data_IF_999646342550
#
_entry.id   IF_999646342550
#
_cell.length_a   1.000
_cell.length_b   1.000
_cell.length_c   1.000
_cell.angle_alpha   90.00
_cell.angle_beta   90.00
_cell.angle_gamma   90.00
#
_symmetry.space_group_name_H-M   'P 1'
#
loop_
_entity.id
_entity.type
_entity.pdbx_description
1 polymer ?
#
# COMPACT_ATOMS: atom_id res chain seq x y z
N UNK A 1 9.33 -0.15 25.58
CA UNK A 1 9.11 -1.81 24.55
C UNK A 1 8.52 -1.18 23.00
N UNK A 2 8.77 -2.26 22.59
CA UNK A 2 8.73 -1.93 20.55
C UNK A 2 7.00 -2.01 20.82
N UNK A 3 6.18 -1.83 20.37
CA UNK A 3 4.41 -1.31 20.40
C UNK A 3 3.92 -2.98 19.61
N UNK A 4 5.25 -3.67 18.44
CA UNK A 4 4.87 -4.32 17.79
C UNK A 4 5.59 -5.67 18.25
N UNK A 5 6.10 -5.82 19.18
CA UNK A 5 7.13 -6.84 19.26
C UNK A 5 6.22 -8.49 18.99
N UNK A 6 6.91 -9.19 18.68
CA UNK A 6 6.75 -10.25 18.13
C UNK A 6 5.29 -10.95 17.02
N UNK A 7 4.90 -9.05 16.42
CA UNK A 7 3.59 -9.76 15.82
C UNK A 7 4.35 -10.05 14.34
N UNK A 8 3.43 -10.28 13.43
CA UNK A 8 4.26 -11.10 12.10
C UNK A 8 3.20 -9.37 11.02
N UNK A 9 3.90 -9.40 10.75
CA UNK A 9 3.09 -8.19 9.30
C UNK A 9 3.57 -8.98 8.21
N UNK A 10 2.80 -8.59 7.39
CA UNK A 10 3.07 -9.19 5.80
C UNK A 10 2.74 -7.86 5.34
N UNK A 11 3.74 -7.24 3.89
CA UNK A 11 3.59 -6.81 3.50
C UNK A 11 3.56 -6.67 1.58
N UNK A 12 2.82 -6.76 0.97
CA UNK A 12 2.40 -6.82 -0.60
C UNK A 12 3.39 -5.80 -1.39
N UNK A 13 3.85 -5.56 -2.52
CA UNK A 13 4.65 -4.62 -2.92
C UNK A 13 5.65 -3.95 -1.87
N UNK A 14 6.35 -4.77 -1.44
CA UNK A 14 7.38 -4.60 -0.75
C UNK A 14 8.95 -4.35 -1.00
N UNK A 15 9.04 -4.38 -1.85
CA UNK A 15 10.99 -4.13 -2.62
C UNK A 15 11.03 -2.70 -2.70
N UNK A 16 10.20 -1.70 -2.40
CA UNK A 16 10.34 -0.71 -2.85
C UNK A 16 9.81 0.65 -2.28
N UNK A 17 9.97 2.15 -2.23
CA UNK A 17 8.74 3.00 -1.75
C UNK A 17 8.44 2.89 -0.52
N UNK A 18 6.82 3.07 -1.24
CA UNK A 18 5.63 2.64 0.32
C UNK A 18 5.54 1.82 0.85
N UNK A 19 6.02 1.00 0.50
CA UNK A 19 5.67 -0.65 0.73
C UNK A 19 7.03 -1.36 1.71
N UNK A 20 8.15 -0.82 1.04
CA UNK A 20 9.09 -0.64 1.70
C UNK A 20 9.51 0.25 3.34
N UNK A 21 8.99 1.19 3.20
CA UNK A 21 8.97 2.73 4.47
C UNK A 21 7.98 1.72 5.40
N UNK A 22 7.01 1.46 4.61
CA UNK A 22 5.81 0.72 5.83
C UNK A 22 6.18 -0.37 6.65
N UNK A 23 7.16 -1.42 5.93
CA UNK A 23 8.05 -2.46 6.34
C UNK A 23 8.84 -2.33 7.58
N UNK A 24 9.25 -0.83 6.92
CA UNK A 24 10.92 -0.74 7.80
C UNK A 24 10.13 -0.22 9.11
N UNK A 25 9.08 0.37 8.95
CA UNK A 25 8.69 1.32 10.32
C UNK A 25 7.54 0.00 11.13
N UNK A 26 6.92 -0.75 10.60
CA UNK A 26 6.70 -2.05 11.25
C UNK A 26 7.69 -2.82 12.14
N UNK A 27 8.71 -3.17 11.06
CA UNK A 27 9.95 -3.18 11.89
C UNK A 27 10.81 -2.98 13.30
N UNK A 28 10.60 -1.60 13.01
CA UNK A 28 11.45 -0.73 13.91
C UNK A 28 10.62 -0.78 15.22
N UNK A 29 9.36 -1.17 15.29
CA UNK A 29 8.73 -1.42 16.49
C UNK A 29 8.39 -3.29 16.44
N UNK A 30 8.96 -3.40 15.92
CA UNK A 30 9.41 -5.14 16.32
C UNK A 30 8.53 -6.23 16.10
N UNK A 31 7.64 -5.36 14.60
CA UNK A 31 6.68 -6.65 13.79
C UNK A 31 8.03 -7.66 12.93
N UNK A 32 7.79 -8.97 13.42
CA UNK A 32 8.35 -9.63 12.08
C UNK A 32 8.14 -9.91 10.98
N UNK A 33 8.53 -9.90 9.41
CA UNK A 33 8.04 -9.21 8.52
C UNK A 33 8.42 -10.47 7.53
N UNK A 34 6.88 -10.39 6.48
CA UNK A 34 7.05 -11.54 5.34
C UNK A 34 7.03 -10.44 4.60
N UNK A 35 8.05 -10.07 3.35
CA UNK A 35 7.71 -9.02 2.56
C UNK A 35 7.67 -9.67 0.79
N UNK A 36 6.40 -9.32 0.45
CA UNK A 36 6.08 -9.90 -0.46
C UNK A 36 5.89 -9.01 -2.40
N UNK A 37 6.45 -9.80 -3.20
CA UNK A 37 6.28 -9.12 -4.10
C UNK A 37 6.25 -9.98 -5.53
N UNK A 38 6.21 -9.02 -6.88
CA UNK A 38 6.57 -10.05 -7.90
C UNK A 38 7.68 -10.41 -8.42
N UNK A 39 9.00 -9.85 -7.71
CA UNK A 39 10.25 -10.20 -7.89
C UNK A 39 10.64 -10.61 -6.35
N UNK A 40 11.72 -11.75 -6.05
CA UNK A 40 12.16 -11.86 -5.16
C UNK A 40 13.10 -11.17 -4.88
N UNK A 41 14.02 -11.40 -6.01
CA UNK A 41 15.24 -10.51 -6.04
C UNK A 41 15.71 -8.76 -5.44
N UNK A 42 13.97 -8.08 -6.53
CA UNK A 42 13.63 -7.04 -5.94
C UNK A 42 13.77 -6.73 -4.45
N UNK A 43 13.19 -7.43 -3.86
CA UNK A 43 12.90 -7.59 -2.33
C UNK A 43 14.55 -7.74 -1.04
N UNK A 44 15.41 -8.19 -2.07
CA UNK A 44 16.82 -8.30 -1.47
C UNK A 44 17.12 -7.28 -0.37
N UNK A 45 17.23 -5.56 -1.19
CA UNK A 45 17.33 -4.34 -0.10
C UNK A 45 16.49 -4.41 0.89
N UNK A 46 15.16 -4.48 0.69
CA UNK A 46 14.12 -4.18 1.94
C UNK A 46 14.81 -5.35 3.03
N UNK A 47 14.97 -6.53 2.79
CA UNK A 47 15.03 -7.87 3.60
C UNK A 47 16.23 -7.28 4.36
N UNK A 48 17.37 -6.89 3.80
CA UNK A 48 18.83 -6.21 4.06
C UNK A 48 18.24 -5.35 5.35
N UNK A 49 17.64 -4.31 4.81
CA UNK A 49 17.32 -3.19 5.85
C UNK A 49 16.48 -3.76 7.20
N UNK A 50 15.58 -4.75 7.16
CA UNK A 50 14.89 -5.31 8.57
C UNK A 50 15.47 -6.11 8.71
N UNK A 51 16.46 -6.94 8.61
CA UNK A 51 17.35 -7.39 9.01
C UNK A 51 18.02 -6.66 9.75
N UNK A 52 18.73 -5.71 9.95
CA UNK A 52 19.46 -4.66 10.30
C UNK A 52 18.82 -4.08 12.16
N UNK A 53 17.31 -4.64 11.77
CA UNK A 53 16.64 -4.18 13.06
C UNK A 53 16.18 -5.32 13.95
N UNK A 54 16.73 -6.42 13.90
CA UNK A 54 16.91 -7.38 14.84
C UNK A 54 15.33 -8.45 14.84
N UNK A 55 14.62 -7.95 13.76
CA UNK A 55 13.78 -8.92 13.51
C UNK A 55 13.24 -9.80 12.57
N UNK A 56 13.24 -10.93 12.55
CA UNK A 56 12.75 -12.58 11.43
C UNK A 56 11.93 -11.88 10.25
N UNK A 57 12.71 -11.75 9.10
CA UNK A 57 12.03 -11.81 7.73
C UNK A 57 12.49 -12.83 7.08
N UNK A 58 11.18 -12.99 6.40
CA UNK A 58 11.09 -14.03 4.60
C UNK A 58 10.61 -13.50 3.66
N UNK A 59 11.22 -13.52 2.90
CA UNK A 59 10.84 -13.12 1.47
C UNK A 59 9.31 -14.49 0.60
N UNK A 60 8.78 -13.57 0.25
CA UNK A 60 7.63 -14.55 -0.82
C UNK A 60 7.34 -13.70 -2.20
N UNK A 61 7.45 -14.52 -3.45
CA UNK A 61 7.08 -14.22 -4.53
C UNK A 61 5.41 -14.20 -4.85
N UNK A 62 4.76 -13.34 -5.13
CA UNK A 62 3.36 -13.06 -5.01
C UNK A 62 2.56 -11.96 -6.48
N UNK A 63 2.20 -12.75 -7.78
CA UNK A 63 1.04 -11.88 -8.56
C UNK A 63 0.32 -11.73 -7.56
N UNK A 64 -0.16 -10.84 -6.97
CA UNK A 64 -1.59 -10.34 -6.48
C UNK A 64 -2.82 -10.54 -7.42
N UNK A 65 -2.50 -11.10 -8.79
CA UNK A 65 -3.45 -11.18 -9.95
C UNK A 65 -4.13 -12.52 -9.76
N UNK A 66 -3.23 -13.29 -9.52
CA UNK A 66 -3.37 -14.35 -9.52
C UNK A 66 -3.58 -15.26 -7.96
N UNK A 67 -5.46 -15.59 -8.17
CA UNK A 67 -6.02 -16.13 -7.16
C UNK A 67 -5.46 -16.97 -6.54
N UNK A 68 -5.30 -18.05 -6.98
CA UNK A 68 -4.75 -19.49 -6.34
C UNK A 68 -3.54 -19.12 -5.55
N UNK A 69 -2.16 -18.38 -6.64
CA UNK A 69 -1.03 -18.14 -5.63
C UNK A 69 -1.33 -17.58 -4.38
N UNK A 70 -1.97 -16.51 -5.01
CA UNK A 70 -2.10 -15.79 -3.90
C UNK A 70 -2.89 -16.04 -2.46
N UNK A 71 -3.73 -16.87 -2.47
CA UNK A 71 -4.16 -17.89 -1.29
C UNK A 71 -2.98 -18.80 -0.85
N UNK A 72 -2.35 -19.05 -1.80
CA UNK A 72 -1.05 -20.36 -1.43
C UNK A 72 -0.38 -19.48 -0.88
N UNK A 73 -0.20 -18.59 -0.87
CA UNK A 73 1.49 -17.83 -0.39
C UNK A 73 1.00 -16.98 1.23
N UNK A 74 -0.29 -16.26 1.26
CA UNK A 74 -0.60 -15.91 2.61
C UNK A 74 -0.69 -17.84 3.38
N UNK A 75 -1.78 -18.74 2.94
CA UNK A 75 -1.02 -19.86 3.92
C UNK A 75 0.72 -20.68 3.79
N UNK A 76 1.24 -20.44 2.86
CA UNK A 76 2.67 -20.24 3.38
C UNK A 76 3.04 -19.63 4.48
N UNK A 77 3.00 -18.46 4.16
CA UNK A 77 3.15 -17.04 5.56
C UNK A 77 3.05 -17.67 6.91
N UNK A 78 1.46 -17.89 6.97
CA UNK A 78 0.79 -18.20 8.03
C UNK A 78 1.81 -19.27 8.92
N UNK A 79 2.03 -20.49 8.34
CA UNK A 79 2.96 -21.19 8.24
C UNK A 79 4.18 -21.65 8.75
N UNK A 80 4.88 -20.73 8.10
CA UNK A 80 6.18 -20.46 8.11
C UNK A 80 6.43 -19.47 9.63
N UNK A 81 5.37 -18.53 9.80
CA UNK A 81 5.79 -17.48 11.23
C UNK A 81 4.46 -18.00 12.20
N UNK A 82 3.64 -19.18 11.98
CA UNK A 82 2.30 -19.33 12.86
C UNK A 82 1.01 -18.27 13.03
N UNK A 83 1.47 -16.87 12.35
CA UNK A 83 0.36 -16.19 12.18
C UNK A 83 0.80 -14.84 11.48
N UNK A 84 -0.46 -14.38 10.87
CA UNK A 84 -0.37 -13.19 10.34
C UNK A 84 -1.17 -12.36 11.63
N UNK A 85 -0.96 -11.30 11.80
CA UNK A 85 -1.27 -9.95 12.57
C UNK A 85 -1.72 -9.03 11.63
N UNK A 86 -0.81 -8.46 11.13
CA UNK A 86 -0.98 -7.12 10.31
C UNK A 86 -0.55 -7.88 8.71
N UNK A 87 -1.62 -6.86 8.03
CA UNK A 87 -1.72 -7.52 6.16
C UNK A 87 -1.88 -5.71 5.93
N UNK A 88 -0.33 -6.02 4.97
CA UNK A 88 -0.59 -4.51 4.39
C UNK A 88 -0.91 -4.74 2.95
N UNK A 89 -1.93 -4.27 1.96
CA UNK A 89 -2.16 -4.65 0.77
C UNK A 89 -1.69 -3.34 -0.05
N UNK A 90 -0.41 -3.05 -0.33
CA UNK A 90 0.40 -1.98 -0.61
C UNK A 90 0.21 -1.90 -2.27
N UNK A 91 0.75 -3.14 -3.34
CA UNK A 91 0.85 -3.93 -4.06
C UNK A 91 -0.09 -3.01 -5.17
N UNK A 92 0.56 -2.52 -5.91
CA UNK A 92 -0.23 -1.03 -6.84
C UNK A 92 0.49 -0.53 -8.07
N UNK A 93 -0.24 -0.50 -9.70
CA UNK A 93 0.10 0.25 -10.83
C UNK A 93 -0.76 1.67 -10.74
N UNK A 94 0.32 2.76 -11.51
CA UNK A 94 -0.32 3.55 -12.34
C UNK A 94 -0.22 3.56 -13.91
N UNK A 95 -1.46 4.21 -14.57
CA UNK A 95 -1.28 4.47 -15.98
C UNK A 95 -2.09 5.96 -15.70
N UNK A 96 -0.72 6.42 -16.64
CA UNK A 96 -1.48 8.13 -17.03
C UNK A 96 -1.54 8.11 -18.76
N UNK A 97 -2.93 8.19 -18.68
CA UNK A 97 -3.47 8.28 -20.19
C UNK A 97 -4.54 9.35 -20.31
N UNK A 98 -4.71 10.22 -21.27
CA UNK A 98 -6.05 10.61 -21.75
C UNK A 98 -7.02 9.69 -21.88
N UNK A 99 -8.40 9.32 -21.49
CA UNK A 99 -9.25 8.32 -21.72
C UNK A 99 -9.82 8.09 -23.16
N UNK A 100 -9.53 9.14 -23.87
CA UNK A 100 -9.70 8.73 -25.77
C UNK A 100 -8.72 7.94 -25.93
N UNK A 101 -7.60 7.60 -25.25
CA UNK A 101 -5.83 7.37 -25.67
C UNK A 101 -5.70 6.07 -24.94
N UNK A 102 -6.38 5.61 -23.72
CA UNK A 102 -6.69 4.44 -23.04
C UNK A 102 -7.20 3.12 -23.88
N UNK A 103 -6.69 1.78 -23.88
CA UNK A 103 -6.96 0.96 -24.08
C UNK A 103 -7.70 -0.15 -23.02
N UNK A 104 -8.51 -0.61 -23.31
CA UNK A 104 -9.55 -1.61 -22.34
C UNK A 104 -8.51 -2.40 -21.58
N UNK A 105 -6.76 -2.90 -22.28
CA UNK A 105 -6.26 -3.11 -21.48
C UNK A 105 -5.36 -2.83 -20.18
N UNK A 106 -5.19 -1.68 -20.88
CA UNK A 106 -4.21 -0.85 -19.81
C UNK A 106 -5.47 0.00 -18.46
N UNK A 107 -6.81 -0.25 -18.63
CA UNK A 107 -8.09 -0.33 -17.99
C UNK A 107 -7.43 -1.56 -16.94
N UNK A 108 -7.79 -2.84 -17.71
CA UNK A 108 -7.96 -4.17 -17.09
C UNK A 108 -6.85 -4.34 -16.12
N UNK A 109 -5.86 -3.89 -16.66
CA UNK A 109 -4.39 -3.83 -16.21
C UNK A 109 -4.05 -3.44 -14.86
N UNK A 110 -4.53 -1.71 -14.82
CA UNK A 110 -4.47 -1.14 -13.52
C UNK A 110 -6.37 -1.61 -12.25
N UNK A 111 -7.00 -2.42 -12.97
CA UNK A 111 -8.36 -2.61 -12.20
C UNK A 111 -7.82 -4.18 -11.40
N UNK A 112 -7.26 -4.49 -12.27
CA UNK A 112 -6.57 -6.14 -11.86
C UNK A 112 -5.38 -6.27 -10.35
N UNK A 113 -4.87 -4.95 -10.47
CA UNK A 113 -3.72 -5.16 -9.82
C UNK A 113 -4.16 -4.31 -8.49
N UNK A 114 -4.53 -3.09 -8.88
CA UNK A 114 -4.97 -2.00 -7.64
C UNK A 114 -6.53 -2.38 -7.19
N UNK A 115 -7.24 -2.80 -7.79
CA UNK A 115 -8.46 -3.13 -6.93
C UNK A 115 -8.90 -4.97 -6.38
N UNK A 116 -8.95 -5.31 -7.75
CA UNK A 116 -8.84 -6.66 -7.82
C UNK A 116 -8.21 -7.17 -6.84
N UNK A 117 -6.58 -6.84 -6.91
CA UNK A 117 -5.80 -7.86 -6.44
C UNK A 117 -5.64 -7.24 -4.60
N UNK A 118 -6.45 -6.41 -4.31
CA UNK A 118 -6.68 -5.70 -2.59
C UNK A 118 -7.61 -6.93 -2.54
N UNK A 119 -8.52 -6.77 -3.02
CA UNK A 119 -9.67 -8.39 -3.03
C UNK A 119 -9.21 -8.91 -2.59
N UNK A 120 -8.27 -10.31 -3.38
CA UNK A 120 -8.10 -11.47 -3.23
C UNK A 120 -6.86 -11.31 -2.30
N UNK A 121 -6.11 -10.47 -1.73
CA UNK A 121 -5.60 -10.39 -0.67
C UNK A 121 -6.12 -10.40 0.63
N UNK A 122 -7.07 -9.64 0.68
CA UNK A 122 -7.75 -9.39 1.70
C UNK A 122 -8.69 -10.57 2.36
N UNK A 123 -9.09 -11.47 1.21
CA UNK A 123 -9.88 -12.89 1.09
C UNK A 123 -8.53 -13.79 2.02
N UNK A 124 -7.80 -13.42 1.50
CA UNK A 124 -6.63 -14.67 1.55
C UNK A 124 -6.25 -14.70 3.20
N UNK A 125 -6.29 -13.33 3.73
CA UNK A 125 -5.84 -12.92 4.89
C UNK A 125 -7.49 -13.06 5.84
N UNK A 126 -8.24 -12.66 5.82
CA UNK A 126 -9.68 -13.22 6.72
C UNK A 126 -8.98 -14.80 6.65
N UNK A 127 -8.94 -15.45 5.79
CA UNK A 127 -9.04 -17.16 5.84
C UNK A 127 -8.49 -17.52 7.18
N UNK A 128 -6.92 -16.30 7.38
CA UNK A 128 -6.36 -16.60 8.62
C UNK A 128 -6.48 -15.97 9.78
N UNK A 129 -7.09 -15.19 9.88
CA UNK A 129 -7.66 -13.98 11.00
C UNK A 129 -8.98 -14.43 11.47
N UNK A 130 -9.81 -15.01 10.57
CA UNK A 130 -11.03 -15.39 11.41
C UNK A 130 -11.35 -15.84 12.66
N UNK A 131 -10.56 -16.86 12.18
CA UNK A 131 -10.66 -18.19 13.35
C UNK A 131 -9.60 -17.66 14.45
N UNK A 132 -8.82 -17.06 14.78
CA UNK A 132 -7.89 -16.48 15.81
C UNK A 132 -8.97 -15.36 16.18
N UNK A 133 -9.82 -14.86 15.37
CA UNK A 133 -11.14 -13.25 16.29
C UNK A 133 -9.72 -12.07 16.05
N UNK A 134 -8.71 -12.02 15.24
CA UNK A 134 -8.22 -10.87 15.99
C UNK A 134 -7.08 -11.05 14.09
N UNK A 135 -6.81 -9.54 14.05
CA UNK A 135 -5.59 -9.22 13.10
C UNK A 135 -6.19 -7.91 12.48
N UNK A 136 -5.41 -7.05 11.90
CA UNK A 136 -5.25 -5.46 11.52
C UNK A 136 -5.36 -5.52 10.13
N UNK A 137 -5.94 -5.31 8.74
CA UNK A 137 -5.89 -5.06 7.56
C UNK A 137 -5.70 -3.74 7.04
N UNK A 138 -4.57 -3.26 6.67
CA UNK A 138 -4.42 -1.87 5.93
C UNK A 138 -3.88 -1.82 4.33
N UNK A 139 -5.38 -1.87 3.73
CA UNK A 139 -5.33 -1.25 2.55
C UNK A 139 -4.92 0.01 1.84
N UNK A 140 -3.34 0.04 1.12
CA UNK A 140 -3.26 1.45 0.84
C UNK A 140 -4.03 1.67 -1.09
N UNK A 141 -5.02 2.73 -0.40
CA UNK A 141 -5.41 3.34 -1.53
C UNK A 141 -4.88 4.71 -2.08
N UNK A 142 -5.02 5.77 -1.63
CA UNK A 142 -4.52 7.28 -2.53
C UNK A 142 -5.09 7.93 -2.21
N UNK A 143 -5.04 9.71 -2.04
CA UNK A 143 -5.76 10.81 -2.18
C UNK A 143 -6.40 10.38 -3.83
N UNK A 144 -5.87 9.53 -3.87
CA UNK A 144 -6.87 9.62 -6.06
C UNK A 144 -7.82 8.93 -5.65
N UNK A 145 -8.04 8.25 -4.66
CA UNK A 145 -9.64 7.23 -3.95
C UNK A 145 -10.31 8.57 -3.28
N UNK A 146 -10.36 9.95 -3.41
CA UNK A 146 -10.68 10.43 -2.45
C UNK A 146 -11.15 11.66 -3.54
N UNK A 147 -10.71 12.23 -4.24
CA UNK A 147 -10.45 13.11 -5.54
C UNK A 147 -10.21 12.66 -6.80
N UNK A 148 -11.02 13.33 -7.76
CA UNK A 148 -10.19 13.00 -9.56
C UNK A 148 -9.16 13.81 -9.80
N UNK A 149 -8.06 13.12 -10.34
CA UNK A 149 -6.61 13.82 -11.19
C UNK A 149 -6.67 13.30 -12.37
N UNK A 150 -6.00 14.64 -12.81
CA UNK A 150 -5.85 14.52 -14.70
C UNK A 150 -5.20 13.65 -15.01
N UNK A 151 -4.99 12.56 -16.33
CA UNK A 151 -4.90 11.48 -16.29
C UNK A 151 -4.70 10.29 -15.64
N UNK A 152 -5.41 10.26 -14.69
CA UNK A 152 -5.75 9.22 -14.14
C UNK A 152 -6.95 8.74 -13.19
N UNK A 153 -7.60 8.67 -14.75
CA UNK A 153 -9.20 8.32 -14.40
C UNK A 153 -9.36 6.65 -13.80
N UNK A 154 -8.75 5.91 -14.47
CA UNK A 154 -8.52 4.28 -14.58
C UNK A 154 -7.73 3.95 -13.27
N UNK A 155 -6.47 4.80 -12.59
CA UNK A 155 -6.03 4.46 -11.58
C UNK A 155 -6.98 5.36 -10.15
N UNK A 156 -7.48 6.42 -10.40
CA UNK A 156 -8.80 6.96 -9.65
C UNK A 156 -10.00 5.82 -9.42
N UNK A 157 -10.50 5.40 -10.32
CA UNK A 157 -11.34 4.18 -10.39
C UNK A 157 -11.15 3.44 -9.46
N UNK A 158 -9.87 3.09 -9.99
CA UNK A 158 -9.10 1.88 -9.14
C UNK A 158 -8.80 2.07 -6.94
N UNK A 159 -8.64 3.00 -7.21
CA UNK A 159 -8.40 3.91 -5.51
C UNK A 159 -9.68 3.94 -4.90
N UNK A 160 -10.48 4.56 -5.54
CA UNK A 160 -12.28 4.77 -4.90
C UNK A 160 -12.78 3.36 -4.71
N UNK A 161 -12.55 2.32 -5.45
CA UNK A 161 -12.37 1.39 -5.38
C UNK A 161 -12.11 0.11 -3.90
N UNK A 162 -10.70 0.87 -3.59
CA UNK A 162 -10.13 0.12 -2.19
C UNK A 162 -10.74 1.12 -1.02
N UNK A 163 -11.17 2.33 -1.29
CA UNK A 163 -11.76 3.01 -0.49
C UNK A 163 -13.20 2.33 0.11
N UNK A 164 -13.74 1.96 -1.17
CA UNK A 164 -15.36 1.50 -0.90
C UNK A 164 -15.23 0.24 -0.51
N UNK A 165 -14.45 -1.01 -0.66
CA UNK A 165 -14.27 -1.39 -0.55
C UNK A 165 -13.82 -1.86 0.74
N UNK A 166 -12.80 -1.42 1.49
CA UNK A 166 -12.28 -1.03 3.05
C UNK A 166 -14.00 -0.98 3.96
N UNK A 167 -14.73 0.16 3.46
CA UNK A 167 -15.83 0.15 4.61
C UNK A 167 -16.58 -0.27 4.53
N UNK A 168 -16.92 -0.87 3.30
CA UNK A 168 -17.81 -2.20 2.78
C UNK A 168 -17.66 -3.43 3.73
N UNK A 169 -16.16 -3.82 3.51
CA UNK A 169 -15.45 -4.74 4.51
C UNK A 169 -15.51 -4.93 6.28
N UNK A 170 -15.15 -3.33 6.13
CA UNK A 170 -14.87 -3.49 7.56
C UNK A 170 -16.35 -3.38 8.40
N UNK A 171 -17.63 -2.87 7.83
CA UNK A 171 -18.82 -3.48 8.84
C UNK A 171 -19.39 -4.78 8.47
N UNK A 172 -19.17 -5.31 7.45
CA UNK A 172 -19.24 -6.87 7.28
C UNK A 172 -18.59 -7.45 8.48
N UNK A 173 -17.23 -7.18 9.12
CA UNK A 173 -16.58 -8.31 9.79
C UNK A 173 -16.29 -6.96 11.22
N UNK A 174 -17.21 -6.43 11.58
CA UNK A 174 -17.26 -5.51 12.67
C UNK A 174 -16.86 -6.48 14.20
N UNK A 175 -17.51 -7.17 14.30
CA UNK A 175 -17.76 -8.26 15.33
C UNK A 175 -17.05 -8.87 15.27
N UNK A 176 -15.81 -9.02 14.81
CA UNK A 176 -14.71 -10.49 14.43
C UNK A 176 -13.64 -10.03 15.47
N UNK A 177 -13.36 -8.81 15.43
CA UNK A 177 -11.98 -8.43 16.67
C UNK A 177 -11.16 -8.15 15.75
N UNK A 178 -11.26 -7.89 14.07
CA UNK A 178 -10.93 -7.70 12.94
C UNK A 178 -11.01 -6.81 12.69
N UNK A 179 -9.79 -5.14 12.07
CA UNK A 179 -9.80 -3.92 12.01
C UNK A 179 -9.57 -3.75 10.44
N UNK A 180 -9.89 -3.23 9.42
CA UNK A 180 -9.76 -2.63 8.35
C UNK A 180 -9.76 -1.54 8.34
N UNK A 181 -8.85 -0.73 7.53
CA UNK A 181 -8.52 0.85 7.27
C UNK A 181 -7.87 0.91 6.15
N UNK A 182 -8.42 2.16 5.13
CA UNK A 182 -7.11 2.53 4.37
C UNK A 182 -6.13 3.60 4.56
N UNK A 183 -5.29 3.31 4.07
CA UNK A 183 -4.33 4.39 3.78
C UNK A 183 -4.14 5.67 2.32
N UNK A 184 -4.25 6.41 2.70
CA UNK A 184 -4.97 7.69 1.69
C UNK A 184 -3.44 8.28 1.36
N UNK A 185 -2.36 7.53 0.70
CA UNK A 185 -1.07 8.78 0.38
C UNK A 185 -1.15 10.03 -0.58
N UNK A 186 -0.76 10.84 -0.12
CA UNK A 186 -0.49 12.19 -1.03
C UNK A 186 0.50 12.05 -2.07
N UNK A 187 0.86 12.92 -2.27
CA UNK A 187 2.94 12.57 -3.21
C UNK A 187 3.86 12.19 -1.81
N UNK A 188 4.25 11.19 -2.67
CA UNK A 188 5.54 10.75 -1.76
C UNK A 188 6.56 10.69 -2.77
N UNK A 189 7.61 10.69 -2.43
CA UNK A 189 9.22 10.71 -3.47
C UNK A 189 9.70 9.34 -4.03
N UNK A 190 8.88 8.83 -4.22
CA UNK A 190 8.63 7.72 -4.40
C UNK A 190 8.94 7.25 -6.44
N UNK A 191 9.42 6.00 -6.72
CA UNK A 191 9.52 6.23 -7.86
C UNK A 191 8.26 6.48 -9.17
N UNK A 192 6.74 6.31 -8.24
CA UNK A 192 6.24 6.81 -8.82
C UNK A 192 5.63 7.93 -9.49
N UNK A 193 6.56 8.94 -8.53
CA UNK A 193 6.39 10.44 -9.17
C UNK A 193 7.88 11.13 -9.90
N UNK A 194 9.17 10.33 -9.27
CA UNK A 194 10.33 10.55 -9.95
C UNK A 194 11.13 9.33 -10.58
N UNK A 195 10.22 8.15 -11.07
CA UNK A 195 11.02 7.51 -11.89
C UNK A 195 10.93 7.55 -13.24
N UNK A 196 11.37 6.76 -14.62
CA UNK A 196 11.57 7.90 -15.80
C UNK A 196 9.93 7.75 -16.44
N UNK A 197 9.00 7.24 -16.45
CA UNK A 197 7.45 7.49 -16.45
C UNK A 197 7.09 7.94 -15.45
N UNK A 198 7.62 8.50 -14.19
CA UNK A 198 6.99 9.25 -13.07
C UNK A 198 6.01 10.28 -13.28
N UNK A 199 4.88 10.62 -12.71
CA UNK A 199 4.23 11.97 -12.59
C UNK A 199 4.86 12.92 -12.85
N UNK A 200 6.24 13.17 -12.10
CA UNK A 200 6.46 14.56 -12.30
C UNK A 200 7.11 14.98 -13.92
N UNK A 201 7.80 14.04 -13.96
CA UNK A 201 7.81 13.89 -15.69
C UNK A 201 6.57 14.25 -16.35
N UNK A 202 5.43 13.41 -16.47
CA UNK A 202 4.20 12.97 -16.90
C UNK A 202 3.27 14.98 -16.78
N UNK A 203 3.71 15.36 -16.22
CA UNK A 203 2.92 16.58 -15.58
C UNK A 203 4.32 17.97 -15.72
N UNK A 204 5.02 17.71 -16.15
CA UNK A 204 6.22 18.64 -16.88
C UNK A 204 5.56 19.91 -17.74
N UNK A 205 5.96 20.97 -18.03
CA UNK A 205 5.73 22.04 -18.96
C UNK A 205 6.44 21.71 -19.73
N UNK A 206 5.98 22.41 -20.81
CA UNK A 206 7.10 22.47 -22.28
C UNK A 206 8.57 22.85 -22.13
N UNK A 207 9.27 22.25 -22.14
CA UNK A 207 10.73 22.51 -21.99
C UNK A 207 11.05 22.26 -20.27
N UNK A 208 10.16 22.08 -19.02
CA UNK A 208 10.60 21.96 -17.96
C UNK A 208 11.52 20.64 -17.44
N UNK A 209 12.28 20.51 -16.88
CA UNK A 209 13.23 19.64 -16.43
C UNK A 209 12.38 18.59 -15.32
N UNK A 210 11.95 17.20 -14.75
CA UNK A 210 11.91 16.52 -13.87
C UNK A 210 11.74 17.05 -12.69
N UNK A 211 12.93 17.43 -11.99
CA UNK A 211 13.41 18.35 -10.78
C UNK A 211 12.21 19.52 -10.84
N UNK A 212 12.43 19.98 -11.90
CA UNK A 212 11.56 21.61 -11.54
C UNK A 212 10.00 21.34 -11.94
N UNK A 213 9.83 20.92 -12.59
CA UNK A 213 8.11 20.11 -12.28
C UNK A 213 7.60 19.12 -10.97
N UNK A 214 8.83 18.22 -10.39
CA UNK A 214 8.60 18.27 -8.88
C UNK A 214 8.47 18.99 -7.74
N UNK A 215 9.46 19.89 -8.12
CA UNK A 215 9.60 20.95 -7.00
C UNK A 215 7.71 21.98 -7.09
N UNK A 216 7.44 22.40 -8.45
CA UNK A 216 6.93 22.85 -8.64
C UNK A 216 5.16 22.73 -8.03
N UNK A 217 5.32 20.56 -8.42
CA UNK A 217 4.27 20.09 -7.96
C UNK A 217 3.84 20.13 -6.58
N UNK A 218 5.01 20.11 -5.67
CA UNK A 218 4.92 19.74 -4.23
C UNK A 218 4.22 21.69 -3.88
N UNK A 219 5.05 22.71 -4.41
CA UNK A 219 4.57 23.78 -3.87
C UNK A 219 3.15 24.12 -4.24
N UNK A 220 2.52 23.48 -5.67
CA UNK A 220 1.45 24.22 -6.10
C UNK A 220 0.02 23.43 -5.30
N UNK A 221 0.19 22.16 -5.34
CA UNK A 221 -0.74 20.91 -4.88
C UNK A 221 -0.53 20.89 -3.38
N UNK A 222 0.48 20.98 -2.54
CA UNK A 222 0.54 20.45 -1.45
C UNK A 222 0.47 21.88 -0.39
N UNK A 223 -0.53 22.40 0.39
CA UNK A 223 -0.51 23.44 1.23
C UNK A 223 0.65 22.97 2.14
N UNK A 224 1.07 21.98 2.38
CA UNK A 224 2.72 22.03 3.30
C UNK A 224 3.79 22.45 2.63
N UNK A 225 3.60 22.82 0.86
CA UNK A 225 4.86 22.39 0.40
C UNK A 225 5.62 21.64 0.43
N UNK A 226 5.52 20.51 0.89
CA UNK A 226 6.61 19.56 0.72
C UNK A 226 6.22 17.89 0.56
N UNK A 227 6.57 17.43 0.16
CA UNK A 227 6.38 15.83 -0.21
C UNK A 227 5.99 14.95 0.78
N UNK A 228 5.52 13.66 1.23
CA UNK A 228 5.75 12.82 2.43
C UNK A 228 6.74 11.97 2.01
N UNK A 229 6.84 11.49 2.95
CA UNK A 229 8.09 10.37 3.04
C UNK A 229 7.14 8.97 2.95
N UNK A 230 7.77 8.04 2.65
CA UNK A 230 7.40 6.60 2.68
C UNK A 230 7.66 6.13 4.83
N UNK A 231 8.36 6.72 5.16
CA UNK A 231 8.32 6.91 6.66
C UNK A 231 7.27 6.97 7.22
N UNK A 232 6.21 8.46 6.63
CA UNK A 232 5.24 9.19 7.06
C UNK A 232 4.07 8.25 6.75
N UNK A 233 4.29 7.16 6.13
CA UNK A 233 3.44 6.45 5.42
C UNK A 233 3.03 5.14 6.58
N UNK A 234 4.21 4.68 6.89
CA UNK A 234 4.71 3.90 8.07
C UNK A 234 4.69 4.04 9.02
N UNK A 235 4.36 5.14 9.47
CA UNK A 235 4.16 5.73 11.23
C UNK A 235 2.32 5.60 11.11
N UNK A 236 1.47 5.82 9.82
CA UNK A 236 -0.14 5.46 9.97
C UNK A 236 -0.24 4.43 9.94
N UNK A 237 0.73 3.16 9.66
CA UNK A 237 0.67 1.77 9.37
C UNK A 237 0.72 1.09 10.48
N UNK A 238 1.79 1.91 11.61
CA UNK A 238 1.80 1.54 13.01
C UNK A 238 0.84 2.17 13.89
N UNK A 239 0.21 3.45 13.34
CA UNK A 239 -1.43 3.39 14.29
C UNK A 239 -2.00 2.89 14.10
N UNK A 240 -2.16 2.82 12.53
CA UNK A 240 -3.74 1.30 12.58
C UNK A 240 -3.21 -0.22 13.02
N UNK A 241 -2.16 -0.63 13.37
CA UNK A 241 -1.77 -1.84 13.76
C UNK A 241 -2.09 -1.25 15.24
N UNK A 242 -2.05 -0.52 16.28
CA UNK A 242 -1.90 -0.62 17.39
C UNK A 242 -3.01 0.10 18.00
N UNK A 243 -4.52 0.24 16.99
CA UNK A 243 -5.34 1.40 17.05
C UNK A 243 -6.78 0.25 16.94
N UNK A 244 -6.79 -0.71 18.37
CA UNK A 244 -7.83 -2.02 17.82
C UNK A 244 -9.67 -1.50 17.79
N UNK A 245 -9.47 0.15 18.05
CA UNK A 245 -11.22 0.73 17.98
C UNK A 245 -11.48 1.35 16.47
N UNK A 246 -10.16 1.44 15.38
CA UNK A 246 -10.02 2.50 14.58
C UNK A 246 -10.44 1.10 13.42
N UNK A 247 -11.63 1.76 12.72
CA UNK A 247 -11.96 0.44 11.63
C UNK A 247 -12.82 1.16 10.64
N UNK A 248 -12.83 0.86 9.35
CA UNK A 248 -13.72 1.16 8.63
C UNK A 248 -13.24 2.79 7.79
N UNK A 249 -11.66 3.40 8.17
CA UNK A 249 -11.45 4.66 8.16
C UNK A 249 -10.42 4.70 7.00
N UNK A 250 -10.56 5.67 5.99
CA UNK A 250 -10.32 6.13 5.10
C UNK A 250 -9.06 7.38 5.25
N UNK A 251 -7.79 7.25 5.75
CA UNK A 251 -6.96 8.53 6.67
C UNK A 251 -5.65 9.09 5.57
N UNK A 252 -5.57 9.88 4.86
CA UNK A 252 -4.79 10.76 3.86
C UNK A 252 -3.68 11.48 5.07
N UNK A 253 -2.77 10.84 4.62
CA UNK A 253 -0.85 11.19 4.58
C UNK A 253 -0.51 12.19 3.79
N UNK A 254 -1.04 13.28 3.68
CA UNK A 254 -1.34 14.17 2.01
C UNK A 254 -0.64 15.57 2.21
N UNK A 255 -0.15 16.12 3.10
CA UNK A 255 0.13 17.39 3.60
C UNK A 255 -1.10 18.39 3.16
N UNK A 256 -2.15 18.30 3.18
CA UNK A 256 -3.33 18.83 2.79
C UNK A 256 -3.94 18.89 1.15
N UNK A 257 -3.35 17.99 0.61
CA UNK A 257 -3.56 17.72 -0.89
C UNK A 257 -5.28 17.42 -0.72
N UNK A 258 -6.12 17.13 -0.30
CA UNK A 258 -6.79 16.64 0.23
C UNK A 258 -8.22 17.28 0.32
N UNK A 259 -7.92 18.63 1.27
CA UNK A 259 -8.73 19.86 1.69
C UNK A 259 -9.45 20.39 0.63
#
# INVERSE_FOLDING_TARGET
MKKLDQKIAVVTGASRGIGQGIALSLAKEGANLALADISLEALEETKKLIEAEGVKVSTYEIDVNDEEKTALTFKKIASDFGAIDIAVNNAGVIGIHKTVEMTAADWDKIQSVNARGVFLCAKAELEIMLPKKSGTIINVASIAGKKGMKLLAAYCASKFAVVGFTNALALEIADTGITVNALCPGIVGTGMWRGDDGLAKAYANEGESEEASWERQQKTLLPQGVAQTPEDMGNLAVFFATSPHVTGQAISVDGGFGM
#
